data_IF_351947738647
#
_entry.id   IF_351947738647
#
_cell.length_a   1.000
_cell.length_b   1.000
_cell.length_c   1.000
_cell.angle_alpha   90.00
_cell.angle_beta   90.00
_cell.angle_gamma   90.00
#
_symmetry.space_group_name_H-M   'P 1'
#
loop_
_entity.id
_entity.type
_entity.pdbx_description
1 polymer ?
#
# COMPACT_ATOMS: atom_id res chain seq x y z
N UNK A 1 28.99 -14.48 -11.94
CA UNK A 1 28.90 -13.09 -11.75
C UNK A 1 27.48 -13.03 -12.88
N UNK A 2 27.18 -13.37 -13.76
CA UNK A 2 26.17 -12.50 -15.14
C UNK A 2 24.62 -12.54 -14.06
N UNK A 3 24.48 -13.76 -13.44
CA UNK A 3 22.77 -14.12 -13.08
C UNK A 3 22.62 -12.66 -11.94
N UNK A 4 23.58 -12.08 -11.40
CA UNK A 4 23.07 -10.98 -10.36
C UNK A 4 22.61 -9.94 -11.13
N UNK A 5 23.25 -9.24 -12.04
CA UNK A 5 23.04 -7.87 -12.88
C UNK A 5 21.27 -7.92 -13.17
N UNK A 6 21.00 -8.83 -13.87
CA UNK A 6 19.74 -9.33 -14.38
C UNK A 6 18.51 -9.29 -13.18
N UNK A 7 18.36 -9.97 -12.16
CA UNK A 7 18.12 -9.84 -11.32
C UNK A 7 17.33 -7.92 -10.81
N UNK A 8 18.79 -7.28 -10.38
CA UNK A 8 18.29 -6.26 -10.37
C UNK A 8 18.07 -5.15 -11.06
N UNK A 9 18.55 -5.53 -12.68
CA UNK A 9 17.67 -4.90 -13.90
C UNK A 9 15.91 -4.72 -13.67
N UNK A 10 15.54 -6.04 -13.45
CA UNK A 10 14.11 -6.91 -13.62
C UNK A 10 13.50 -5.88 -12.13
N UNK A 11 14.54 -5.55 -11.14
CA UNK A 11 14.09 -4.76 -9.59
C UNK A 11 13.29 -3.58 -10.31
N UNK A 12 14.77 -2.81 -10.68
CA UNK A 12 14.21 -1.54 -11.08
C UNK A 12 13.62 -1.34 -12.38
N UNK A 13 12.94 -2.34 -13.13
CA UNK A 13 12.55 -2.15 -14.20
C UNK A 13 10.94 -2.55 -13.67
N UNK A 14 10.74 -2.99 -12.38
CA UNK A 14 9.46 -3.39 -12.14
C UNK A 14 9.09 -2.18 -11.20
N UNK A 15 9.96 -1.38 -10.26
CA UNK A 15 9.74 -0.24 -9.51
C UNK A 15 9.72 0.96 -10.58
N UNK A 16 10.08 0.62 -11.64
CA UNK A 16 10.18 1.89 -12.80
C UNK A 16 8.56 1.93 -13.11
N UNK A 17 8.01 0.65 -13.48
CA UNK A 17 7.17 0.48 -13.91
C UNK A 17 5.91 0.49 -13.75
N UNK A 18 5.80 0.12 -12.05
CA UNK A 18 4.58 0.59 -11.06
C UNK A 18 4.96 1.95 -10.69
N UNK A 19 5.94 2.74 -10.48
CA UNK A 19 5.99 4.36 -10.50
C UNK A 19 5.33 5.34 -11.42
N UNK A 20 5.75 4.37 -13.01
CA UNK A 20 4.93 5.10 -14.03
C UNK A 20 3.36 4.61 -13.94
N UNK A 21 2.97 3.70 -13.37
CA UNK A 21 1.43 3.66 -13.21
C UNK A 21 0.72 4.63 -12.30
N UNK A 22 1.52 4.50 -11.30
CA UNK A 22 1.16 5.61 -10.14
C UNK A 22 1.19 6.87 -10.33
N UNK A 23 2.06 7.37 -11.30
CA UNK A 23 2.40 8.56 -11.80
C UNK A 23 1.07 8.76 -13.02
N UNK A 24 0.85 8.23 -13.93
CA UNK A 24 -0.49 8.62 -14.40
C UNK A 24 -1.84 8.28 -14.09
N UNK A 25 -1.79 7.21 -13.02
CA UNK A 25 -2.73 7.16 -12.18
C UNK A 25 -3.60 8.16 -11.65
N UNK A 26 -2.20 8.58 -10.45
CA UNK A 26 -2.75 9.99 -9.71
C UNK A 26 -2.23 11.92 -10.17
N UNK A 27 -1.89 11.17 -11.38
CA UNK A 27 -1.90 12.44 -12.22
C UNK A 27 -3.15 12.53 -13.19
N UNK A 28 -3.64 11.88 -13.47
CA UNK A 28 -4.80 12.40 -14.61
C UNK A 28 -6.06 11.67 -13.88
N UNK A 29 -6.74 10.85 -12.76
CA UNK A 29 -7.56 10.24 -11.83
C UNK A 29 -7.60 11.21 -10.43
N UNK A 30 -8.50 11.32 -9.75
CA UNK A 30 -8.75 11.85 -8.71
C UNK A 30 -8.12 10.98 -7.36
N UNK A 31 -7.64 11.72 -6.18
CA UNK A 31 -7.57 10.96 -5.08
C UNK A 31 -8.58 9.79 -4.63
N UNK A 32 -8.46 8.84 -4.34
CA UNK A 32 -9.51 7.99 -3.20
C UNK A 32 -9.90 8.61 -2.30
N UNK A 33 -11.25 8.90 -1.70
CA UNK A 33 -11.87 9.53 -0.84
C UNK A 33 -11.04 9.17 0.15
N UNK A 34 -11.05 7.41 0.85
CA UNK A 34 -10.60 7.21 2.45
C UNK A 34 -9.00 7.90 2.36
N UNK A 35 -7.94 7.67 1.57
CA UNK A 35 -6.64 8.26 1.67
C UNK A 35 -6.93 10.02 1.75
N UNK A 36 -7.62 10.76 1.18
CA UNK A 36 -7.91 12.09 1.85
C UNK A 36 -8.30 11.97 2.81
N UNK A 37 -8.83 11.36 3.15
CA UNK A 37 -9.13 11.22 5.15
C UNK A 37 -8.39 11.22 5.73
N UNK A 38 -6.89 10.38 5.62
CA UNK A 38 -6.22 10.04 5.99
C UNK A 38 -4.94 10.86 6.10
N UNK A 39 -5.17 11.99 4.62
CA UNK A 39 -3.89 12.68 4.81
C UNK A 39 -4.59 14.18 5.02
N UNK A 40 -5.92 14.37 5.24
CA UNK A 40 -6.25 15.29 5.82
C UNK A 40 -5.66 15.72 7.24
N UNK A 41 -6.33 13.91 7.89
CA UNK A 41 -5.48 14.09 9.17
C UNK A 41 -4.58 14.29 9.61
N UNK A 42 -3.82 13.93 8.79
CA UNK A 42 -2.06 14.03 9.47
C UNK A 42 -1.45 15.33 8.81
N UNK A 43 -2.42 16.00 8.05
CA UNK A 43 -2.39 17.39 7.70
C UNK A 43 -2.55 18.30 9.45
N UNK A 44 -3.95 17.69 9.73
CA UNK A 44 -4.55 18.65 10.99
C UNK A 44 -3.50 18.10 11.94
N UNK A 45 -3.10 17.06 12.04
CA UNK A 45 -2.29 16.75 12.69
C UNK A 45 -0.83 17.86 13.42
N UNK A 46 -0.55 17.56 11.87
CA UNK A 46 1.01 18.41 11.97
C UNK A 46 1.03 20.12 12.05
N UNK A 47 0.10 20.39 11.60
CA UNK A 47 -0.51 21.87 11.88
C UNK A 47 -1.27 22.39 12.90
N UNK A 48 -1.31 21.47 14.23
CA UNK A 48 -1.61 21.71 15.56
C UNK A 48 -3.22 22.13 15.47
N UNK A 49 -4.19 21.37 14.22
CA UNK A 49 -5.27 21.46 13.87
C UNK A 49 -6.57 20.71 14.95
N UNK A 50 -7.68 21.45 15.12
CA UNK A 50 -8.90 20.28 15.83
C UNK A 50 -8.64 19.06 14.51
N UNK A 51 -8.65 18.00 15.09
CA UNK A 51 -8.49 16.38 14.23
C UNK A 51 -9.79 16.26 14.03
N UNK A 52 -11.01 16.80 14.99
CA UNK A 52 -12.29 15.78 14.49
C UNK A 52 -13.05 17.06 14.24
N UNK A 53 -13.08 17.82 13.01
CA UNK A 53 -14.35 19.04 13.12
C UNK A 53 -15.65 18.00 12.48
N UNK A 54 -16.24 19.14 12.46
CA UNK A 54 -17.73 18.46 12.25
C UNK A 54 -18.20 18.18 10.64
N UNK A 55 -17.47 17.48 9.97
CA UNK A 55 -17.45 16.68 8.94
C UNK A 55 -18.69 15.95 8.54
N UNK A 56 -19.53 15.65 7.20
CA UNK A 56 -20.36 14.44 7.06
C UNK A 56 -19.43 13.08 7.18
N UNK A 57 -19.96 11.76 7.58
CA UNK A 57 -19.35 10.61 8.03
C UNK A 57 -18.84 10.12 7.00
N UNK A 58 -18.76 10.20 6.20
CA UNK A 58 -18.32 9.57 4.85
C UNK A 58 -17.69 10.11 4.40
N UNK A 59 -16.69 11.21 4.99
CA UNK A 59 -15.90 12.18 4.84
C UNK A 59 -14.62 12.36 6.07
N UNK A 60 -15.46 12.13 7.24
CA UNK A 60 -14.81 12.19 8.85
C UNK A 60 -14.09 11.13 8.79
N UNK A 61 -12.47 11.75 9.59
CA UNK A 61 -11.52 11.40 10.48
C UNK A 61 -11.96 10.33 11.36
N UNK A 62 -12.38 8.55 11.42
CA UNK A 62 -12.73 8.18 12.43
C UNK A 62 -11.83 7.19 13.39
N UNK A 63 -10.61 7.42 12.97
CA UNK A 63 -9.15 6.50 13.33
C UNK A 63 -8.88 6.97 15.22
N UNK A 64 -8.19 6.65 15.56
CA UNK A 64 -7.39 7.33 16.94
C UNK A 64 -6.20 8.36 16.43
N UNK A 65 -5.95 9.14 17.41
CA UNK A 65 -5.42 10.35 17.14
C UNK A 65 -3.68 10.11 16.92
N UNK A 66 -3.60 8.40 17.34
CA UNK A 66 -2.20 8.12 17.07
C UNK A 66 -2.13 7.58 15.14
N UNK A 67 -3.02 7.47 14.64
CA UNK A 67 -3.15 6.91 13.24
C UNK A 67 -3.03 8.20 12.59
N UNK A 68 -3.51 9.69 12.98
CA UNK A 68 -3.12 10.68 12.21
C UNK A 68 -1.81 11.22 12.86
N UNK A 69 -1.01 11.29 13.71
CA UNK A 69 0.48 11.04 14.37
C UNK A 69 1.23 10.71 12.89
N UNK A 70 0.72 8.91 12.77
CA UNK A 70 1.82 8.08 11.22
C UNK A 70 1.33 9.19 10.32
N UNK A 71 0.16 9.21 10.08
CA UNK A 71 -0.20 9.52 8.38
C UNK A 71 -0.09 11.21 8.02
N UNK A 72 0.60 12.37 8.93
CA UNK A 72 1.59 13.21 9.04
C UNK A 72 2.69 12.94 8.27
N UNK A 73 3.51 12.01 7.64
CA UNK A 73 4.01 12.25 7.16
C UNK A 73 4.15 11.93 5.72
N UNK A 74 2.90 11.80 5.08
CA UNK A 74 2.23 11.52 4.13
C UNK A 74 1.91 13.15 3.60
N UNK A 75 1.50 14.05 4.78
CA UNK A 75 1.17 15.19 4.60
C UNK A 75 2.42 16.18 4.48
N UNK A 76 2.97 15.95 4.46
CA UNK A 76 4.61 16.63 4.45
C UNK A 76 4.65 16.74 2.46
N UNK A 77 3.84 16.13 1.83
CA UNK A 77 3.42 16.20 0.16
C UNK A 77 1.98 15.97 0.27
N UNK A 78 2.66 17.09 -1.34
CA UNK A 78 0.86 17.33 -1.87
C UNK A 78 -0.11 15.92 -1.92
N UNK A 79 -1.30 16.28 -1.66
CA UNK A 79 -2.38 14.93 -1.58
C UNK A 79 -2.14 14.06 -2.68
N UNK A 80 -2.00 14.29 -4.16
CA UNK A 80 -1.15 13.66 -4.95
C UNK A 80 -0.47 12.43 -4.83
N UNK A 81 0.58 13.23 -4.67
CA UNK A 81 2.21 12.99 -4.90
C UNK A 81 2.35 11.41 -3.07
N UNK A 82 1.64 11.99 -2.46
CA UNK A 82 1.23 11.58 -1.24
C UNK A 82 0.69 10.12 -1.87
N UNK A 83 0.05 10.46 -2.28
CA UNK A 83 -1.27 8.77 -2.93
C UNK A 83 -0.71 8.22 -3.47
N UNK A 84 0.40 8.99 -4.66
CA UNK A 84 0.65 8.19 -5.48
C UNK A 84 2.01 7.39 -4.72
N UNK A 85 2.50 7.80 -3.66
CA UNK A 85 3.49 7.45 -3.36
C UNK A 85 3.36 6.04 -2.25
N UNK A 86 2.00 6.40 -1.43
CA UNK A 86 1.73 5.38 -0.57
C UNK A 86 0.84 4.05 -1.39
N UNK A 87 0.93 4.23 -2.80
CA UNK A 87 0.45 3.16 -3.70
C UNK A 87 0.91 2.30 -3.98
N UNK A 88 2.15 3.00 -4.68
CA UNK A 88 3.66 2.86 -4.57
C UNK A 88 4.25 1.59 -3.57
N UNK A 89 4.13 1.90 -2.10
CA UNK A 89 4.26 1.27 -1.16
C UNK A 89 3.97 0.68 -0.95
N UNK A 90 2.54 0.45 -0.68
CA UNK A 90 1.63 -0.53 -1.02
C UNK A 90 1.79 -1.93 -1.95
N UNK A 91 2.34 -1.33 -3.03
CA UNK A 91 2.16 -2.19 -4.36
C UNK A 91 3.65 -3.10 -3.76
N UNK A 92 4.46 -2.71 -3.41
CA UNK A 92 5.82 -2.60 -3.18
C UNK A 92 5.59 -3.84 -1.82
N UNK A 93 4.74 -3.51 -0.88
CA UNK A 93 4.65 -4.50 -0.29
C UNK A 93 4.29 -5.86 -0.80
N UNK A 94 3.88 -5.66 -1.37
CA UNK A 94 2.71 -7.36 -1.56
C UNK A 94 3.91 -8.34 -2.07
N UNK A 95 4.87 -8.18 -2.73
CA UNK A 95 5.82 -9.29 -2.94
C UNK A 95 6.88 -9.77 -1.29
N UNK A 96 6.89 -8.54 -0.51
CA UNK A 96 7.09 -8.95 0.76
C UNK A 96 6.28 -9.53 1.57
N UNK A 97 4.79 -8.85 1.85
CA UNK A 97 3.57 -10.22 2.10
C UNK A 97 3.72 -11.46 1.35
N UNK A 98 4.23 -11.62 0.60
CA UNK A 98 3.95 -13.37 -0.31
C UNK A 98 5.34 -13.76 0.37
N UNK A 99 6.44 -13.40 0.61
CA UNK A 99 7.40 -14.34 0.91
C UNK A 99 7.25 -14.45 2.61
N UNK A 100 6.36 -13.78 3.30
CA UNK A 100 6.46 -13.43 4.70
C UNK A 100 5.10 -14.88 4.56
N UNK A 101 4.55 -15.10 4.02
CA UNK A 101 3.52 -15.92 3.89
C UNK A 101 4.19 -17.23 3.88
N UNK A 102 5.03 -17.25 2.65
CA UNK A 102 6.04 -18.78 2.96
C UNK A 102 6.58 -18.97 3.43
N UNK A 103 7.73 -18.01 4.45
CA UNK A 103 7.92 -18.50 5.51
C UNK A 103 6.99 -18.89 6.75
N UNK A 104 5.60 -17.76 6.96
CA UNK A 104 5.05 -18.96 7.78
C UNK A 104 4.38 -20.09 7.25
N UNK A 105 4.32 -20.14 5.91
CA UNK A 105 3.57 -21.65 5.86
C UNK A 105 4.32 -22.50 5.86
N UNK A 106 6.17 -22.50 5.60
CA UNK A 106 6.99 -23.56 6.14
C UNK A 106 7.40 -24.22 7.55
N UNK A 107 7.14 -22.97 8.26
CA UNK A 107 7.19 -23.08 9.92
C UNK A 107 5.92 -23.91 10.37
N UNK A 108 4.63 -23.38 9.81
CA UNK A 108 3.50 -24.12 10.25
C UNK A 108 2.95 -25.55 8.89
N UNK A 109 3.92 -26.11 8.14
CA UNK A 109 3.91 -27.47 7.57
C UNK A 109 5.14 -27.94 7.12
N UNK A 110 5.83 -28.25 7.89
CA UNK A 110 7.19 -29.10 7.92
C UNK A 110 7.16 -29.89 7.11
N UNK A 111 6.19 -30.76 6.40
CA UNK A 111 6.26 -31.44 5.10
C UNK A 111 5.99 -30.70 3.66
N UNK A 112 6.66 -30.85 3.16
CA UNK A 112 6.69 -29.67 1.57
C UNK A 112 5.50 -30.50 0.89
N UNK A 113 4.76 -31.47 0.76
CA UNK A 113 3.86 -31.38 0.20
C UNK A 113 2.22 -30.92 0.57
N UNK A 114 2.58 -30.65 2.16
CA UNK A 114 1.55 -29.92 2.92
C UNK A 114 2.05 -28.27 2.54
N UNK A 115 2.89 -27.59 2.00
CA UNK A 115 2.71 -26.43 2.17
C UNK A 115 2.36 -25.71 0.94
N UNK A 116 2.12 -26.58 -0.47
CA UNK A 116 2.26 -25.80 -1.43
C UNK A 116 0.60 -25.27 -1.79
N UNK A 117 -0.46 -25.85 -1.04
CA UNK A 117 -1.67 -25.19 -1.07
C UNK A 117 -1.87 -24.73 -0.06
N UNK A 118 -2.11 -24.31 0.71
CA UNK A 118 -2.13 -23.09 1.75
C UNK A 118 -1.11 -21.93 1.61
N UNK A 119 -0.27 -21.88 0.84
CA UNK A 119 0.41 -20.89 0.31
C UNK A 119 -0.22 -20.29 -0.87
N UNK A 120 -0.49 -21.03 -2.00
CA UNK A 120 -1.52 -20.29 -2.97
C UNK A 120 -2.56 -19.85 -2.52
N UNK A 121 -3.19 -20.85 -1.99
CA UNK A 121 -4.61 -20.12 -1.53
C UNK A 121 -4.87 -18.70 -0.62
N UNK A 122 -3.39 -18.66 0.17
CA UNK A 122 -3.32 -17.64 1.42
C UNK A 122 -2.88 -16.27 0.11
N UNK A 123 -1.67 -16.70 -0.86
CA UNK A 123 -1.57 -15.72 -1.92
C UNK A 123 -2.66 -15.27 -2.66
N UNK A 124 -2.91 -15.82 -3.07
CA UNK A 124 -4.57 -15.71 -4.18
C UNK A 124 -5.61 -14.86 -3.69
N UNK A 125 -5.88 -15.51 -2.36
CA UNK A 125 -7.08 -14.51 -1.90
C UNK A 125 -6.31 -13.24 -1.73
N UNK A 126 -5.19 -13.19 -1.25
CA UNK A 126 -4.60 -11.82 -0.40
C UNK A 126 -4.45 -10.61 -1.64
N UNK A 127 -3.87 -11.42 -2.84
CA UNK A 127 -3.77 -10.73 -4.40
C UNK A 127 -5.44 -10.31 -4.68
N UNK A 128 -6.24 -10.86 -4.39
CA UNK A 128 -7.69 -10.44 -4.85
C UNK A 128 -8.07 -9.29 -3.71
N UNK A 129 -7.73 -9.03 -2.49
CA UNK A 129 -7.48 -7.91 -1.89
C UNK A 129 -6.81 -6.97 -2.45
N UNK A 130 -5.95 -7.04 -2.42
CA UNK A 130 -4.61 -5.89 -3.06
C UNK A 130 -5.18 -5.16 -4.72
N UNK A 131 -5.30 -6.11 -5.22
CA UNK A 131 -5.80 -5.75 -6.50
C UNK A 131 -7.58 -5.24 -6.43
N UNK A 132 -8.55 -5.35 -5.19
CA UNK A 132 -9.82 -4.35 -4.82
C UNK A 132 -9.30 -2.93 -4.43
N UNK A 133 -8.42 -2.91 -3.35
CA UNK A 133 -8.21 -2.22 -2.01
C UNK A 133 -7.28 -1.12 -2.59
N UNK A 134 -6.06 -1.44 -3.14
CA UNK A 134 -5.17 -0.93 -4.00
C UNK A 134 -5.58 -0.14 -5.21
N UNK A 135 -7.02 -0.69 -5.01
CA UNK A 135 -7.34 -0.18 -6.87
C UNK A 135 -6.77 -0.32 -8.17
N UNK A 136 -6.06 -1.67 -8.47
CA UNK A 136 -5.56 -2.38 -9.52
C UNK A 136 -6.18 -2.58 -10.73
N UNK A 137 -7.92 -2.65 -10.28
CA UNK A 137 -8.82 -2.82 -11.23
C UNK A 137 -10.03 -1.97 -10.78
N UNK A 138 -10.44 -0.88 -11.45
CA UNK A 138 -11.45 -0.17 -11.44
C UNK A 138 -12.12 0.29 -12.50
#
# INVERSE_FOLDING_TARGET
>A
MKRTWLKWILVVAYVALVGAVAAHRYGTAGVPSDFDVFWRAGYRFLHSQPLYPSEPIDTSFLYPPFAAFVFQLLALFPLRVAAAGAWLVLTLVFPVAVWLTWDIVTALFPTASRRVLPFILATAVSFRFFQADAGWIQ
#
